data_IF_955611133625
#
_entry.id   IF_955611133625
#
_cell.length_a   1.000
_cell.length_b   1.000
_cell.length_c   1.000
_cell.angle_alpha   90.00
_cell.angle_beta   90.00
_cell.angle_gamma   90.00
#
_symmetry.space_group_name_H-M   'P 1'
#
loop_
_entity.id
_entity.type
_entity.pdbx_description
1 polymer ?
#
# COMPACT_ATOMS: atom_id res chain seq x y z
N UNK A 1 23.28 -24.27 36.46
CA UNK A 1 23.76 -23.88 35.38
C UNK A 1 23.17 -23.87 34.01
N UNK A 2 23.01 -22.61 33.74
CA UNK A 2 21.44 -21.83 32.44
C UNK A 2 22.22 -21.80 31.72
N UNK A 3 21.82 -22.88 30.43
CA UNK A 3 22.78 -22.97 29.06
C UNK A 3 22.35 -21.13 28.51
N UNK A 4 23.15 -20.64 28.37
CA UNK A 4 23.31 -19.58 27.48
C UNK A 4 22.56 -19.12 25.95
N UNK A 5 21.85 -19.04 25.71
CA UNK A 5 21.31 -19.35 24.48
C UNK A 5 21.66 -17.81 23.74
N UNK A 6 22.92 -17.96 22.56
CA UNK A 6 23.28 -16.97 21.50
C UNK A 6 22.51 -17.23 20.27
N UNK A 7 21.54 -16.34 20.32
CA UNK A 7 20.84 -16.55 18.81
C UNK A 7 21.41 -15.40 17.19
N UNK A 8 22.01 -16.35 16.79
CA UNK A 8 22.57 -15.83 15.68
C UNK A 8 21.40 -15.62 14.65
N UNK A 9 21.11 -14.79 14.24
CA UNK A 9 20.25 -14.85 12.94
C UNK A 9 20.80 -15.36 11.83
N UNK A 10 21.55 -16.39 11.22
CA UNK A 10 21.88 -16.78 9.97
C UNK A 10 21.11 -16.34 8.73
N UNK A 11 21.36 -15.09 7.95
CA UNK A 11 20.87 -14.73 6.79
C UNK A 11 22.33 -15.20 6.55
N UNK A 12 21.85 -15.09 4.49
CA UNK A 12 23.22 -15.62 4.05
C UNK A 12 23.54 -14.79 3.36
N UNK A 13 24.57 -14.00 3.79
CA UNK A 13 25.62 -12.69 3.67
C UNK A 13 26.17 -12.28 5.20
N UNK A 14 27.65 -12.50 4.85
CA UNK A 14 28.37 -11.93 6.22
C UNK A 14 28.64 -10.62 5.92
N UNK A 15 27.44 -9.94 6.70
CA UNK A 15 27.48 -8.73 7.35
C UNK A 15 27.61 -8.64 8.87
N UNK A 16 28.61 -7.76 9.90
CA UNK A 16 28.60 -7.52 10.72
C UNK A 16 26.99 -7.05 11.95
N UNK A 17 26.17 -7.84 11.71
CA UNK A 17 24.57 -8.08 12.75
C UNK A 17 25.02 -7.52 14.33
N UNK A 18 25.06 -6.49 14.46
CA UNK A 18 24.58 -6.13 15.83
C UNK A 18 23.96 -7.30 16.76
N UNK A 19 24.90 -8.50 17.18
CA UNK A 19 24.43 -9.73 17.87
C UNK A 19 23.66 -8.91 19.58
N UNK A 20 22.17 -8.76 19.74
CA UNK A 20 22.06 -8.13 20.86
C UNK A 20 21.51 -9.50 21.77
N UNK A 21 22.70 -9.45 22.36
CA UNK A 21 22.48 -10.08 23.43
C UNK A 21 20.84 -9.57 24.74
N UNK A 22 19.48 -10.47 24.98
CA UNK A 22 18.76 -9.82 25.38
C UNK A 22 19.19 -10.68 27.14
N UNK A 23 20.12 -11.02 27.20
CA UNK A 23 19.74 -11.23 28.70
C UNK A 23 20.98 -10.07 29.99
N UNK A 24 21.34 -9.31 28.85
CA UNK A 24 22.15 -7.93 30.04
C UNK A 24 21.53 -6.79 30.42
N UNK A 25 20.51 -6.35 29.95
CA UNK A 25 19.90 -5.40 30.65
C UNK A 25 18.12 -5.13 29.98
N UNK A 26 17.52 -5.43 30.78
CA UNK A 26 15.59 -5.24 30.63
C UNK A 26 15.37 -3.41 30.50
N UNK A 27 16.52 -3.10 31.19
CA UNK A 27 15.89 -1.49 31.50
C UNK A 27 16.71 -0.73 30.12
N UNK A 28 16.60 0.51 29.19
CA UNK A 28 16.71 1.08 28.39
C UNK A 28 17.82 1.68 29.06
N UNK A 29 19.11 1.99 28.33
CA UNK A 29 20.64 2.45 28.29
C UNK A 29 20.46 3.90 27.56
N UNK A 30 19.46 4.53 27.25
CA UNK A 30 18.95 5.72 26.09
C UNK A 30 18.34 6.49 26.93
N UNK A 31 18.58 7.46 26.59
CA UNK A 31 17.19 9.12 26.95
C UNK A 31 16.37 9.05 26.15
N UNK A 32 14.62 9.58 26.43
CA UNK A 32 13.61 9.33 26.00
C UNK A 32 13.97 10.51 24.47
N UNK A 33 14.82 11.20 24.69
CA UNK A 33 15.44 12.55 23.13
C UNK A 33 16.12 11.54 22.59
N UNK A 34 17.06 10.75 22.74
CA UNK A 34 17.37 9.83 21.69
C UNK A 34 16.60 9.08 20.85
N UNK A 35 15.89 8.22 21.67
CA UNK A 35 15.02 7.05 20.95
C UNK A 35 14.13 8.25 20.05
N UNK A 36 13.29 9.34 21.12
CA UNK A 36 12.31 10.45 19.83
C UNK A 36 13.40 11.00 18.64
N UNK A 37 14.60 11.45 18.77
CA UNK A 37 15.51 11.43 17.18
C UNK A 37 15.86 10.38 16.62
N UNK A 38 15.75 8.99 16.68
CA UNK A 38 15.74 7.66 15.84
C UNK A 38 14.60 7.98 15.48
N UNK A 39 13.24 7.78 16.24
CA UNK A 39 12.16 7.24 15.91
C UNK A 39 11.54 8.62 14.27
N UNK A 40 11.45 9.51 14.63
CA UNK A 40 11.85 10.77 13.60
C UNK A 40 12.53 10.53 12.38
N UNK A 41 13.50 9.94 12.33
CA UNK A 41 14.23 9.93 11.14
C UNK A 41 14.02 8.77 10.80
N UNK A 42 13.39 7.50 11.06
CA UNK A 42 12.69 5.90 10.78
C UNK A 42 11.54 6.85 9.89
N UNK A 43 10.69 7.84 11.14
CA UNK A 43 9.11 8.02 10.22
C UNK A 43 9.53 8.72 9.03
N UNK A 44 10.03 9.83 8.76
CA UNK A 44 10.84 10.61 7.50
C UNK A 44 11.18 9.63 6.24
N UNK A 45 11.25 9.03 6.94
CA UNK A 45 12.25 8.26 5.38
C UNK A 45 11.08 6.86 4.98
N UNK A 46 10.30 5.91 6.15
CA UNK A 46 9.32 4.91 5.77
C UNK A 46 8.48 5.59 5.66
N UNK A 47 7.44 6.24 6.27
CA UNK A 47 6.37 6.86 5.68
C UNK A 47 6.00 7.56 4.17
N UNK A 48 7.30 8.09 4.21
CA UNK A 48 7.03 8.88 2.58
C UNK A 48 7.03 7.65 1.30
N UNK A 49 8.37 6.62 1.49
CA UNK A 49 8.44 5.88 0.74
C UNK A 49 7.32 4.68 0.58
N UNK A 50 6.80 4.77 1.66
CA UNK A 50 5.57 3.49 1.88
C UNK A 50 3.91 3.92 1.24
N UNK A 51 3.99 5.29 1.89
CA UNK A 51 3.20 5.89 0.94
C UNK A 51 3.38 6.08 -0.41
N UNK A 52 4.19 6.47 -1.48
CA UNK A 52 4.71 6.43 -2.39
C UNK A 52 4.10 5.22 -3.16
N UNK A 53 4.81 4.25 -2.59
CA UNK A 53 4.19 3.22 -3.30
C UNK A 53 2.77 2.85 -3.03
N UNK A 54 2.68 3.21 -2.02
CA UNK A 54 0.49 3.28 -2.29
C UNK A 54 0.14 3.99 -2.74
N UNK A 55 0.27 4.80 -2.97
CA UNK A 55 0.20 5.91 -4.29
C UNK A 55 0.18 5.58 -5.62
N UNK A 56 0.97 4.90 -5.93
CA UNK A 56 1.64 4.03 -7.06
C UNK A 56 0.28 2.99 -7.13
N UNK A 57 -0.15 2.23 -6.34
CA UNK A 57 -0.88 0.98 -6.18
C UNK A 57 -2.77 1.61 -6.42
N UNK A 58 -2.78 2.92 -5.80
CA UNK A 58 -3.88 3.37 -5.84
C UNK A 58 -4.31 4.20 -7.85
N UNK A 59 -2.95 4.77 -8.12
CA UNK A 59 -3.12 5.12 -9.60
C UNK A 59 -3.53 4.13 -10.51
N UNK A 60 -2.75 2.71 -10.19
CA UNK A 60 -2.34 2.13 -11.19
C UNK A 60 -4.24 1.11 -10.87
N UNK A 61 -5.02 0.85 -9.90
CA UNK A 61 -6.31 0.62 -9.63
C UNK A 61 -7.13 1.45 -9.88
N UNK A 62 -7.25 3.26 -9.55
CA UNK A 62 -8.37 3.89 -9.79
C UNK A 62 -7.92 4.12 -11.59
N UNK A 63 -6.96 4.51 -12.75
CA UNK A 63 -7.34 4.43 -13.80
C UNK A 63 -8.05 3.92 -14.56
N UNK A 64 -8.93 3.33 -14.49
CA UNK A 64 -9.69 2.36 -14.92
C UNK A 64 -10.90 3.09 -15.10
N UNK A 65 -11.22 3.92 -14.22
CA UNK A 65 -12.29 4.68 -13.57
C UNK A 65 -12.13 6.39 -14.56
N UNK A 66 -11.17 6.56 -14.64
CA UNK A 66 -10.47 7.86 -15.91
C UNK A 66 -10.38 7.42 -17.24
N UNK A 67 -10.18 6.12 -17.42
CA UNK A 67 -10.35 5.44 -18.93
C UNK A 67 -11.81 5.66 -19.44
N UNK A 68 -12.59 4.98 -18.58
CA UNK A 68 -14.08 5.00 -18.76
C UNK A 68 -14.81 5.81 -19.12
N UNK A 69 -13.61 7.39 -18.84
CA UNK A 69 -14.39 9.02 -19.83
C UNK A 69 -13.43 8.80 -21.00
N UNK A 70 -12.86 8.16 -21.33
CA UNK A 70 -12.41 7.84 -22.90
C UNK A 70 -12.97 7.25 -24.18
N UNK A 71 -12.29 6.93 -25.16
CA UNK A 71 -12.58 6.15 -25.47
C UNK A 71 -12.62 4.39 -25.43
N UNK A 72 -11.67 3.71 -24.17
CA UNK A 72 -11.74 2.58 -23.66
C UNK A 72 -12.61 1.43 -24.43
N UNK A 73 -14.02 1.77 -23.85
CA UNK A 73 -14.85 1.02 -24.55
C UNK A 73 -15.36 0.26 -26.11
N UNK A 74 -15.21 1.59 -26.40
CA UNK A 74 -15.06 1.51 -28.11
C UNK A 74 -13.78 0.86 -28.98
N UNK A 75 -12.78 1.22 -28.29
CA UNK A 75 -11.43 1.09 -28.92
C UNK A 75 -11.24 -0.82 -28.73
N UNK A 76 -11.58 -1.57 -27.51
CA UNK A 76 -11.91 -2.66 -27.28
C UNK A 76 -12.56 -3.50 -27.66
N UNK A 77 -13.88 -3.27 -27.94
CA UNK A 77 -14.91 -3.00 -28.36
C UNK A 77 -15.63 -4.14 -27.14
N UNK A 78 -15.47 -3.60 -26.09
CA UNK A 78 -16.36 -4.32 -24.69
C UNK A 78 -17.21 -3.45 -24.14
N UNK A 79 -18.32 -3.56 -23.38
CA UNK A 79 -19.25 -3.48 -22.65
C UNK A 79 -18.97 -3.00 -21.37
N UNK A 80 -19.58 -2.51 -20.59
CA UNK A 80 -19.06 -1.74 -19.49
C UNK A 80 -19.18 -3.06 -18.61
N UNK A 81 -20.29 -3.82 -18.55
CA UNK A 81 -20.59 -5.38 -18.16
C UNK A 81 -19.17 -5.94 -17.85
N UNK A 82 -18.49 -5.73 -19.24
CA UNK A 82 -17.09 -6.62 -19.45
C UNK A 82 -15.70 -6.02 -18.63
N UNK A 83 -15.76 -4.64 -18.65
CA UNK A 83 -14.80 -3.89 -17.94
C UNK A 83 -14.84 -4.37 -16.29
N UNK A 84 -16.37 -4.68 -15.71
CA UNK A 84 -16.76 -4.66 -14.11
C UNK A 84 -15.93 -6.39 -14.67
N UNK A 85 -16.20 -7.16 -15.24
CA UNK A 85 -15.48 -8.27 -14.90
C UNK A 85 -13.90 -8.15 -14.62
N UNK A 86 -13.36 -7.90 -15.69
CA UNK A 86 -11.88 -7.21 -15.29
C UNK A 86 -11.50 -6.87 -13.93
N UNK A 87 -12.05 -5.42 -13.46
CA UNK A 87 -12.12 -5.49 -11.88
C UNK A 87 -12.00 -6.48 -10.91
N UNK A 88 -13.45 -7.17 -10.86
CA UNK A 88 -13.86 -8.52 -10.28
C UNK A 88 -12.55 -9.38 -10.57
N UNK A 89 -11.84 -9.45 -11.72
CA UNK A 89 -10.16 -10.43 -11.89
C UNK A 89 -9.56 -9.90 -11.31
N UNK A 90 -9.25 -8.51 -11.25
CA UNK A 90 -7.72 -7.73 -10.27
C UNK A 90 -8.31 -8.53 -8.89
N UNK A 91 -9.21 -8.03 -8.33
CA UNK A 91 -9.56 -8.63 -7.10
C UNK A 91 -9.52 -10.23 -6.32
N UNK A 92 -9.85 -10.89 -7.52
CA UNK A 92 -10.13 -12.78 -7.79
C UNK A 92 -8.35 -12.66 -7.30
N UNK A 93 -7.59 -11.54 -8.56
CA UNK A 93 -5.83 -12.13 -8.34
C UNK A 93 -5.30 -12.03 -7.05
N UNK A 94 -5.87 -10.51 -6.34
CA UNK A 94 -5.06 -10.32 -5.25
C UNK A 94 -5.80 -11.19 -4.26
N UNK A 95 -7.02 -11.86 -4.14
CA UNK A 95 -7.46 -12.77 -3.18
C UNK A 95 -6.76 -14.15 -3.23
N UNK A 96 -6.33 -14.75 -4.76
CA UNK A 96 -5.33 -16.07 -4.68
C UNK A 96 -4.21 -15.77 -3.74
N UNK A 97 -3.16 -14.40 -4.23
CA UNK A 97 -1.76 -14.64 -3.69
C UNK A 97 -1.86 -13.88 -2.58
N UNK A 98 -2.78 -13.49 -2.02
CA UNK A 98 -2.31 -12.72 -1.09
C UNK A 98 -2.22 -13.26 0.47
N UNK A 99 -2.23 -14.68 0.37
CA UNK A 99 -1.69 -15.18 1.62
C UNK A 99 -0.19 -15.91 1.10
N UNK A 100 0.52 -16.75 0.06
CA UNK A 100 1.31 -16.54 -0.69
C UNK A 100 2.58 -15.60 -0.79
N UNK A 101 2.23 -14.43 -0.56
CA UNK A 101 2.76 -13.22 -1.13
C UNK A 101 3.37 -12.88 0.13
N UNK A 102 2.45 -13.10 0.61
CA UNK A 102 3.29 -12.23 2.71
C UNK A 102 3.47 -13.28 3.01
N UNK A 103 3.70 -14.46 2.71
CA UNK A 103 4.36 -15.95 3.33
C UNK A 103 5.49 -15.54 2.82
N UNK A 104 5.57 -15.32 1.91
CA UNK A 104 7.30 -14.93 0.66
C UNK A 104 7.68 -14.04 1.05
N UNK A 105 6.88 -13.09 1.83
CA UNK A 105 7.56 -11.61 1.82
C UNK A 105 8.08 -11.58 3.35
N UNK A 106 7.62 -12.44 4.49
CA UNK A 106 8.39 -12.86 5.89
C UNK A 106 9.59 -13.86 5.46
N UNK A 107 10.05 -14.59 3.87
CA UNK A 107 11.40 -15.27 3.99
C UNK A 107 12.15 -14.67 3.06
N UNK A 108 11.49 -13.81 2.22
CA UNK A 108 12.54 -12.85 1.40
C UNK A 108 13.22 -11.35 2.14
N UNK A 109 12.08 -11.16 3.28
CA UNK A 109 12.44 -9.52 3.25
C UNK A 109 11.61 -8.96 2.47
N UNK A 110 10.98 -7.55 3.29
CA UNK A 110 10.12 -6.58 2.74
C UNK A 110 10.44 -5.81 1.65
N UNK A 111 11.51 -5.27 2.05
CA UNK A 111 12.71 -4.80 0.80
C UNK A 111 13.12 -5.31 -0.37
N UNK A 112 13.07 -6.44 -0.32
CA UNK A 112 13.20 -7.30 -1.73
C UNK A 112 11.74 -7.52 -2.56
N UNK A 113 11.30 -8.45 -1.46
CA UNK A 113 9.68 -8.35 -2.29
C UNK A 113 8.93 -7.31 -2.45
N UNK A 114 8.66 -6.51 -1.48
CA UNK A 114 7.95 -5.38 -2.22
C UNK A 114 8.26 -4.79 -3.74
N UNK A 115 9.72 -4.30 -3.58
CA UNK A 115 10.54 -4.12 -4.96
C UNK A 115 10.06 -4.54 -5.97
N UNK A 116 10.26 -6.02 -6.23
CA UNK A 116 9.64 -6.32 -7.18
C UNK A 116 8.81 -6.51 -7.64
N UNK A 117 7.56 -6.26 -6.38
CA UNK A 117 5.88 -6.08 -6.84
C UNK A 117 5.73 -4.92 -7.29
N UNK A 118 6.46 -4.43 -6.83
CA UNK A 118 6.30 -2.63 -7.36
C UNK A 118 6.67 -2.78 -8.52
N UNK A 119 7.79 -2.99 -9.42
CA UNK A 119 8.10 -3.30 -10.65
C UNK A 119 7.18 -4.46 -11.43
N UNK A 120 6.98 -5.55 -10.98
CA UNK A 120 6.09 -6.13 -11.39
C UNK A 120 4.64 -5.61 -12.05
N UNK A 121 4.12 -5.06 -11.31
CA UNK A 121 2.47 -4.09 -11.52
C UNK A 121 2.87 -3.03 -12.59
N UNK A 122 3.93 -2.44 -11.97
CA UNK A 122 4.15 -1.31 -13.09
C UNK A 122 4.32 -1.64 -14.39
N UNK A 123 4.70 -2.84 -15.03
CA UNK A 123 4.98 -3.03 -15.87
C UNK A 123 3.89 -3.58 -16.69
N UNK A 124 2.48 -4.15 -15.76
CA UNK A 124 1.96 -4.68 -16.28
C UNK A 124 0.87 -3.59 -16.73
N UNK A 125 0.79 -2.60 -15.76
CA UNK A 125 -0.08 -1.65 -16.13
C UNK A 125 0.41 -0.82 -17.15
N UNK A 126 2.10 -0.65 -17.07
CA UNK A 126 1.93 -0.03 -18.69
C UNK A 126 1.47 -0.69 -19.80
N UNK A 127 2.22 -1.92 -19.74
CA UNK A 127 1.68 -2.70 -20.99
C UNK A 127 0.13 -2.95 -21.49
N UNK A 128 -0.81 -2.67 -20.11
CA UNK A 128 -2.40 -2.81 -20.00
C UNK A 128 -2.60 -1.24 -21.21
N UNK A 129 -1.56 -0.59 -21.66
CA UNK A 129 -2.08 0.40 -22.90
C UNK A 129 -2.23 -0.33 -24.40
N UNK A 130 -1.63 -1.57 -24.52
CA UNK A 130 -1.07 -1.94 -25.48
C UNK A 130 -2.64 -3.30 -25.95
N UNK A 131 -3.21 -2.79 -24.89
CA UNK A 131 -4.51 -3.97 -24.74
C UNK A 131 -5.15 -3.45 -26.40
N UNK A 132 -5.78 -4.85 -26.84
CA UNK A 132 -6.56 -4.06 -28.27
C UNK A 132 -8.02 -5.14 -28.61
N UNK A 133 -7.97 -6.37 -27.46
CA UNK A 133 -9.49 -6.66 -27.13
C UNK A 133 -9.75 -7.08 -26.02
N UNK A 134 -10.99 -7.57 -25.44
CA UNK A 134 -11.42 -8.02 -24.24
C UNK A 134 -10.24 -9.05 -23.61
N UNK A 135 -9.84 -9.88 -24.14
CA UNK A 135 -9.01 -11.01 -23.67
C UNK A 135 -7.73 -10.82 -23.04
N UNK A 136 -7.46 -9.58 -23.70
CA UNK A 136 -5.70 -9.16 -23.39
C UNK A 136 -6.32 -7.78 -22.07
N UNK A 137 -7.57 -7.24 -22.22
CA UNK A 137 -7.86 -6.39 -21.20
C UNK A 137 -7.93 -7.61 -19.94
N UNK A 138 -8.58 -8.98 -19.97
CA UNK A 138 -9.04 -9.96 -18.99
C UNK A 138 -7.46 -9.95 -18.24
N UNK A 139 -6.64 -11.00 -19.45
CA UNK A 139 -5.37 -10.98 -18.75
C UNK A 139 -4.37 -9.94 -18.34
N UNK A 140 -4.31 -8.51 -18.40
CA UNK A 140 -3.87 -7.46 -17.75
C UNK A 140 -4.56 -7.51 -16.40
N UNK A 141 -5.80 -7.39 -16.37
CA UNK A 141 -6.06 -7.09 -14.94
C UNK A 141 -6.61 -8.09 -14.38
N UNK A 142 -6.08 -9.41 -14.30
CA UNK A 142 -5.84 -10.61 -13.55
C UNK A 142 -4.07 -10.29 -13.14
N UNK A 143 -3.26 -9.84 -13.84
CA UNK A 143 -1.85 -10.24 -14.09
C UNK A 143 -1.80 -9.21 -12.79
N UNK A 144 -2.21 -7.90 -12.72
CA UNK A 144 -2.21 -6.64 -12.05
C UNK A 144 -2.62 -6.81 -10.95
N UNK A 145 -3.45 -8.03 -10.64
CA UNK A 145 -4.09 -8.37 -9.34
C UNK A 145 -3.49 -8.87 -8.80
N UNK A 146 -2.73 -10.25 -9.89
CA UNK A 146 -1.72 -11.31 -8.94
C UNK A 146 -0.20 -10.52 -8.31
N UNK A 147 0.46 -9.66 -9.22
CA UNK A 147 1.72 -8.43 -9.01
C UNK A 147 1.27 -7.95 -7.51
N UNK A 148 0.09 -7.27 -7.32
CA UNK A 148 -0.70 -6.26 -6.26
C UNK A 148 -0.71 -7.21 -5.33
N UNK A 149 -0.92 -8.36 -4.89
CA UNK A 149 -1.50 -9.14 -4.06
C UNK A 149 -0.08 -9.51 -2.95
N UNK A 150 -0.91 -8.74 -1.82
CA UNK A 150 0.12 -8.78 -0.06
C UNK A 150 0.76 -7.61 -0.24
N UNK A 151 1.34 -6.63 -1.12
CA UNK A 151 1.14 -5.58 -1.04
C UNK A 151 1.49 -4.74 0.21
N UNK A 152 -0.33 -4.23 0.49
CA UNK A 152 -0.66 -3.61 1.48
C UNK A 152 -0.62 -3.87 3.09
N UNK A 153 -1.07 -5.51 3.27
CA UNK A 153 -0.52 -6.41 4.24
C UNK A 153 1.31 -6.65 5.00
N UNK A 154 1.98 -6.22 3.26
CA UNK A 154 3.78 -6.51 3.25
C UNK A 154 4.17 -4.61 4.10
N UNK A 155 3.62 -3.99 3.42
CA UNK A 155 3.99 -2.72 3.93
C UNK A 155 3.38 -2.71 5.59
N UNK A 156 1.79 -2.99 6.14
CA UNK A 156 1.95 -2.67 7.69
C UNK A 156 2.96 -3.40 8.41
N UNK A 157 3.12 -4.85 7.77
CA UNK A 157 4.16 -5.67 8.42
C UNK A 157 5.32 -5.35 8.54
N UNK A 158 5.84 -4.10 7.48
CA UNK A 158 7.33 -3.71 7.39
C UNK A 158 6.87 -2.50 8.82
N UNK A 159 6.18 -2.09 8.16
CA UNK A 159 5.50 -0.71 9.71
C UNK A 159 5.67 -1.67 11.30
N UNK A 160 5.21 -2.52 11.13
CA UNK A 160 5.38 -3.17 12.32
C UNK A 160 6.45 -4.09 13.02
N UNK A 161 7.66 -4.12 11.82
CA UNK A 161 8.86 -4.33 12.21
C UNK A 161 9.66 -3.19 12.92
N UNK A 162 9.70 -2.05 12.67
CA UNK A 162 9.77 -0.66 12.85
C UNK A 162 9.41 -0.57 13.75
N UNK A 163 8.37 -0.32 14.22
CA UNK A 163 7.47 0.71 15.32
C UNK A 163 7.33 -0.82 16.67
N UNK A 164 6.72 0.32 17.75
CA UNK A 164 6.39 -0.20 18.40
C UNK A 164 4.73 -0.83 18.57
N UNK A 165 4.34 -1.18 19.77
CA UNK A 165 3.05 -1.47 19.17
C UNK A 165 1.63 -0.32 19.57
N UNK A 166 2.46 0.61 20.51
CA UNK A 166 1.49 1.62 20.78
C UNK A 166 1.85 2.78 20.14
N UNK A 167 3.26 2.69 19.14
CA UNK A 167 3.28 3.49 17.42
C UNK A 167 2.60 3.40 16.48
N UNK A 168 2.60 2.18 16.20
CA UNK A 168 1.99 1.47 14.93
C UNK A 168 0.45 2.15 14.78
N UNK A 169 0.07 2.08 15.56
CA UNK A 169 -1.63 2.56 15.32
C UNK A 169 -2.01 3.96 14.73
N UNK A 170 -1.16 4.64 15.20
CA UNK A 170 -1.04 6.63 14.28
C UNK A 170 -0.32 6.40 13.12
N UNK A 171 0.57 5.64 12.72
CA UNK A 171 1.43 5.25 11.74
C UNK A 171 0.38 4.40 10.50
N UNK A 172 -0.21 3.86 10.57
CA UNK A 172 -1.20 2.82 9.82
C UNK A 172 -2.33 4.04 9.60
N UNK A 173 -2.63 4.66 10.03
CA UNK A 173 -3.65 6.02 10.23
C UNK A 173 -3.41 6.75 9.09
N UNK A 174 -1.90 7.12 9.63
CA UNK A 174 -1.42 8.32 8.53
C UNK A 174 -0.82 7.84 7.05
N UNK A 175 -1.02 6.17 6.64
CA UNK A 175 -0.59 5.46 5.93
C UNK A 175 -1.90 5.34 4.96
N UNK A 176 -2.73 4.96 5.60
CA UNK A 176 -4.34 5.09 5.09
C UNK A 176 -4.73 6.38 4.89
N UNK A 177 -4.72 7.42 5.09
CA UNK A 177 -5.04 8.56 5.23
C UNK A 177 -4.04 9.33 3.46
N UNK A 178 -3.04 8.47 3.22
CA UNK A 178 -2.22 8.84 2.53
C UNK A 178 -2.87 7.98 1.30
N UNK A 179 -3.79 7.44 1.32
CA UNK A 179 -4.24 6.29 0.20
C UNK A 179 -5.52 7.56 -0.33
N UNK A 180 -6.43 7.93 0.27
CA UNK A 180 -7.32 8.90 -0.10
C UNK A 180 -7.19 10.07 -0.61
N UNK A 181 -5.99 10.73 0.26
CA UNK A 181 -5.57 11.64 -1.13
C UNK A 181 -4.45 11.25 -2.46
N UNK A 182 -4.25 10.21 -2.27
CA UNK A 182 -3.65 9.15 -3.80
C UNK A 182 -5.12 9.75 -4.28
N UNK A 183 -5.79 8.76 -3.69
CA UNK A 183 -7.09 8.66 -4.95
C UNK A 183 -7.76 9.93 -5.37
N UNK A 184 -7.63 11.03 -4.83
CA UNK A 184 -7.82 11.97 -5.50
C UNK A 184 -7.02 12.75 -6.30
N UNK A 185 -5.48 12.74 -6.23
CA UNK A 185 -4.54 13.12 -6.90
C UNK A 185 -5.10 12.28 -8.33
N UNK A 186 -4.70 11.20 -8.08
CA UNK A 186 -4.74 10.20 -9.28
C UNK A 186 -5.56 10.62 -10.72
N UNK A 187 -6.94 11.04 -10.12
CA UNK A 187 -8.05 11.69 -10.78
C UNK A 187 -7.60 12.56 -11.53
N UNK A 188 -7.01 13.82 -10.62
CA UNK A 188 -6.39 14.97 -11.20
C UNK A 188 -5.12 15.07 -12.03
N UNK A 189 -4.46 14.06 -12.08
CA UNK A 189 -3.10 13.22 -12.77
C UNK A 189 -3.91 12.87 -14.05
N UNK A 190 -4.95 11.54 -13.83
CA UNK A 190 -6.01 11.47 -15.48
C UNK A 190 -6.14 12.62 -15.98
N UNK A 191 -6.86 13.83 -15.60
CA UNK A 191 -7.81 14.53 -16.23
C UNK A 191 -6.28 15.36 -17.07
N UNK A 192 -5.60 15.50 -16.25
CA UNK A 192 -4.24 16.32 -16.89
C UNK A 192 -3.46 15.33 -18.04
N UNK A 193 -3.01 14.04 -17.94
CA UNK A 193 -2.92 12.88 -18.87
C UNK A 193 -4.27 12.87 -20.41
N UNK A 194 -5.47 12.83 -20.07
CA UNK A 194 -6.06 13.04 -21.11
C UNK A 194 -6.06 14.09 -21.89
N UNK A 195 -5.71 15.00 -21.46
CA UNK A 195 -5.41 15.90 -22.45
C UNK A 195 -4.83 16.31 -23.87
N UNK A 196 -3.66 15.26 -23.59
CA UNK A 196 -3.14 14.35 -24.20
C UNK A 196 -2.99 12.80 -25.30
N UNK A 197 -4.86 13.22 -25.81
CA UNK A 197 -6.00 12.42 -26.43
C UNK A 197 -5.72 12.98 -27.95
N UNK A 198 -5.60 11.68 -28.52
CA UNK A 198 -5.26 12.10 -29.77
C UNK A 198 -3.83 12.59 -30.35
N UNK A 199 -3.00 12.73 -29.13
CA UNK A 199 -1.81 13.21 -29.91
C UNK A 199 -1.05 12.07 -30.59
N UNK A 200 0.00 12.26 -31.65
CA UNK A 200 0.29 10.74 -31.90
C UNK A 200 -0.56 9.78 -32.21
N UNK A 201 -1.65 9.85 -33.04
CA UNK A 201 -2.85 9.26 -33.39
C UNK A 201 -3.36 8.40 -32.22
N UNK A 202 -2.59 8.36 -30.67
CA UNK A 202 -2.67 7.46 -29.33
C UNK A 202 -4.39 7.74 -28.81
N UNK A 203 -5.10 6.95 -28.44
CA UNK A 203 -6.64 7.28 -27.67
C UNK A 203 -5.43 7.90 -26.26
N UNK A 204 -6.57 8.77 -25.38
CA UNK A 204 -6.14 9.52 -23.99
C UNK A 204 -6.27 8.31 -22.96
N UNK A 205 -6.88 6.94 -22.91
CA UNK A 205 -6.55 6.00 -22.06
C UNK A 205 -5.52 5.31 -22.40
N UNK A 206 -4.57 5.17 -23.30
CA UNK A 206 -3.27 4.59 -23.64
C UNK A 206 -2.44 5.21 -23.00
N UNK A 207 -2.46 6.46 -23.41
CA UNK A 207 -1.09 7.07 -22.41
C UNK A 207 -1.60 7.25 -21.24
N UNK A 208 -2.95 7.57 -20.49
CA UNK A 208 -3.18 7.45 -18.98
C UNK A 208 -2.18 5.85 -18.94
N UNK A 209 -2.56 4.77 -18.97
CA UNK A 209 -1.78 3.91 -18.75
C UNK A 209 -0.69 3.83 -18.94
N UNK A 210 -0.03 3.92 -19.86
CA UNK A 210 1.46 3.96 -20.04
C UNK A 210 2.15 5.31 -18.98
N UNK A 211 1.53 6.20 -18.79
CA UNK A 211 2.32 7.64 -17.58
C UNK A 211 2.10 6.85 -16.71
N UNK A 212 1.09 6.26 -16.24
CA UNK A 212 0.88 5.77 -14.76
C UNK A 212 1.44 4.78 -14.61
N UNK A 213 1.50 4.13 -15.33
CA UNK A 213 2.52 2.64 -15.07
C UNK A 213 3.63 3.14 -15.06
N UNK A 214 4.79 3.93 -16.23
CA UNK A 214 5.85 4.13 -15.83
C UNK A 214 6.10 4.91 -15.02
N UNK A 215 5.48 5.82 -14.20
CA UNK A 215 5.92 6.13 -12.61
C UNK A 215 5.37 5.56 -11.41
N UNK A 216 4.72 4.27 -11.73
CA UNK A 216 4.96 3.36 -10.83
C UNK A 216 6.03 2.58 -10.79
N UNK A 217 6.71 2.74 -11.96
CA UNK A 217 8.21 1.69 -12.37
C UNK A 217 9.07 2.97 -11.16
N UNK A 218 9.19 4.10 -12.16
CA UNK A 218 10.34 4.85 -11.34
C UNK A 218 9.97 5.01 -9.93
N UNK A 219 8.34 5.10 -9.43
CA UNK A 219 8.85 4.70 -7.93
C UNK A 219 9.22 3.71 -7.58
N UNK A 220 8.88 2.35 -8.04
CA UNK A 220 9.52 0.91 -7.20
C UNK A 220 10.86 1.26 -8.06
N UNK A 221 11.95 1.67 -8.68
CA UNK A 221 13.49 1.72 -8.61
C UNK A 221 13.52 3.22 -6.97
N UNK A 222 12.88 3.83 -6.93
CA UNK A 222 13.12 5.34 -6.13
C UNK A 222 12.81 4.00 -4.57
N UNK A 223 11.83 2.98 -4.40
CA UNK A 223 11.68 1.90 -3.32
C UNK A 223 12.72 0.99 -2.91
N UNK A 224 13.05 0.80 -4.66
CA UNK A 224 14.45 -0.30 -4.31
C UNK A 224 15.94 0.64 -3.71
N UNK A 225 15.64 2.02 -4.20
CA UNK A 225 17.12 2.55 -4.21
C UNK A 225 17.10 3.12 -2.57
N UNK A 226 16.10 3.45 -2.02
CA UNK A 226 15.77 4.40 -0.36
C UNK A 226 15.29 3.23 0.64
N UNK A 227 14.71 2.11 0.38
CA UNK A 227 14.11 1.32 1.64
C UNK A 227 14.96 0.48 2.13
N UNK A 228 15.35 0.96 3.76
CA UNK A 228 16.34 -0.01 4.17
C UNK A 228 16.06 -1.61 4.64
N UNK A 229 16.06 -2.17 4.15
CA UNK A 229 16.78 -3.91 4.42
C UNK A 229 16.00 -3.81 5.52
N UNK A 230 16.29 -3.96 6.87
CA UNK A 230 15.62 -3.98 8.06
C UNK A 230 15.77 -3.01 9.29
N UNK A 231 15.38 -3.38 10.29
CA UNK A 231 15.47 -2.07 11.54
C UNK A 231 16.83 -2.59 11.67
N UNK A 232 17.72 -3.01 11.96
CA UNK A 232 19.37 -3.61 12.22
C UNK A 232 20.36 -3.02 11.13
N UNK A 233 19.57 -3.11 9.93
CA UNK A 233 20.65 -3.06 8.45
C UNK A 233 20.25 -1.70 7.94
N UNK A 234 20.79 0.09 8.17
CA UNK A 234 20.13 0.96 7.81
C UNK A 234 20.56 1.48 6.50
N UNK A 235 21.36 0.64 6.03
CA UNK A 235 21.90 0.94 4.57
C UNK A 235 20.94 0.91 3.29
N UNK A 236 20.45 1.80 2.88
CA UNK A 236 19.94 1.57 1.30
C UNK A 236 21.05 0.98 0.36
N UNK A 237 20.29 0.68 -0.72
CA UNK A 237 21.14 0.29 -1.95
C UNK A 237 21.51 0.80 -2.66
N UNK A 238 21.14 2.43 -2.76
CA UNK A 238 21.84 3.69 -3.14
C UNK A 238 23.23 3.88 -2.62
N UNK A 239 23.04 3.59 -1.35
CA UNK A 239 24.39 3.78 -0.76
C UNK A 239 25.74 2.99 -0.88
N UNK A 240 25.63 1.44 -1.91
CA UNK A 240 26.00 0.68 -2.20
C UNK A 240 26.82 0.16 -1.21
N UNK A 241 26.32 -0.11 0.22
CA UNK A 241 26.86 -0.65 1.47
C UNK A 241 27.80 0.41 2.45
N UNK A 242 28.30 1.68 1.59
CA UNK A 242 29.04 2.72 2.20
C UNK A 242 28.39 3.69 3.45
N UNK A 243 27.00 4.07 2.97
CA UNK A 243 26.26 4.75 3.72
C UNK A 243 25.07 4.39 4.83
N UNK A 244 24.91 4.44 5.72
CA UNK A 244 23.83 4.55 6.34
C UNK A 244 23.24 5.17 6.78
N UNK A 245 21.66 5.01 6.83
CA UNK A 245 21.14 5.84 7.14
C UNK A 245 21.03 6.07 8.70
N UNK A 246 21.19 5.21 9.46
CA UNK A 246 20.98 5.02 11.26
C UNK A 246 22.42 5.01 11.68
N UNK A 247 23.42 5.74 12.36
CA UNK A 247 24.38 5.22 13.28
C UNK A 247 24.16 4.35 14.14
N UNK A 248 25.50 3.82 14.61
CA UNK A 248 25.63 2.61 15.29
C UNK A 248 25.06 2.72 16.66
N UNK A 249 24.72 3.61 16.98
CA UNK A 249 24.13 4.22 18.52
C UNK A 249 21.99 4.32 17.96
N UNK A 250 21.79 4.87 17.38
CA UNK A 250 20.72 5.00 16.52
C UNK A 250 20.18 3.77 16.22
N UNK A 251 20.63 2.56 15.44
CA UNK A 251 20.21 1.47 15.08
C UNK A 251 20.19 0.74 16.13
N UNK A 252 20.80 0.41 17.25
CA UNK A 252 21.42 -0.04 18.57
C UNK A 252 19.37 0.32 19.09
N UNK A 253 19.56 1.42 19.18
CA UNK A 253 18.24 1.99 20.14
C UNK A 253 16.63 1.23 19.61
N UNK A 254 16.83 1.55 17.97
CA UNK A 254 15.85 1.42 17.18
C UNK A 254 15.45 0.07 17.15
N UNK A 255 16.79 -1.42 17.16
CA UNK A 255 16.23 -2.97 17.32
C UNK A 255 16.17 -2.76 18.84
N UNK A 256 16.87 -2.66 20.16
CA UNK A 256 16.32 -2.92 20.87
C UNK A 256 15.14 -2.67 21.94
N UNK A 257 14.59 -1.42 21.30
CA UNK A 257 13.16 -0.85 21.73
C UNK A 257 11.77 -1.91 20.98
N UNK A 258 11.98 -2.24 20.02
CA UNK A 258 11.00 -2.78 19.62
C UNK A 258 11.06 -4.47 20.15
N UNK A 259 12.23 -4.92 20.44
CA UNK A 259 12.53 -6.14 21.00
C UNK A 259 12.30 -6.16 22.82
N UNK A 260 12.48 -5.08 23.42
CA UNK A 260 11.82 -4.64 24.51
C UNK A 260 10.63 -4.73 24.99
N UNK A 261 9.82 -4.08 24.19
CA UNK A 261 7.94 -3.86 23.58
C UNK A 261 7.31 -5.40 23.10
N UNK A 262 8.21 -6.41 22.30
CA UNK A 262 7.46 -7.26 22.15
C UNK A 262 8.90 -8.68 21.54
N UNK A 263 9.07 -9.43 22.38
CA UNK A 263 10.38 -10.46 22.18
C UNK A 263 10.05 -11.28 21.52
N UNK A 264 8.47 -11.70 21.17
CA UNK A 264 8.15 -12.32 19.99
C UNK A 264 8.11 -11.92 18.61
N UNK A 265 8.89 -10.93 18.33
CA UNK A 265 9.38 -10.09 17.25
C UNK A 265 10.62 -11.14 17.50
N UNK A 266 11.14 -11.36 18.03
CA UNK A 266 12.70 -11.89 17.71
C UNK A 266 12.32 -13.21 17.25
N UNK A 267 11.12 -14.03 17.44
CA UNK A 267 10.63 -15.47 16.80
C UNK A 267 10.87 -15.12 15.52
N UNK A 268 11.24 -15.76 14.66
CA UNK A 268 11.22 -16.07 13.48
C UNK A 268 10.33 -16.86 13.11
N UNK A 269 9.40 -16.50 12.57
CA UNK A 269 8.12 -16.91 12.13
C UNK A 269 7.23 -17.66 13.24
N UNK A 270 5.54 -17.28 13.30
CA UNK A 270 4.70 -17.83 13.92
C UNK A 270 4.34 -19.09 12.74
N UNK A 271 4.29 -19.89 12.91
CA UNK A 271 3.49 -21.22 12.39
C UNK A 271 2.17 -20.84 12.68
N UNK A 272 1.31 -20.46 11.49
CA UNK A 272 0.31 -20.49 11.40
C UNK A 272 -0.40 -21.72 10.95
N UNK A 273 -0.79 -22.38 11.80
CA UNK A 273 -1.21 -23.92 11.15
C UNK A 273 -3.03 -23.85 10.41
N UNK A 274 -2.98 -24.70 9.66
CA UNK A 274 -4.28 -24.65 8.90
C UNK A 274 -5.32 -25.26 9.95
N UNK A 275 -5.22 -25.24 11.10
CA UNK A 275 -6.07 -25.68 12.04
C UNK A 275 -6.56 -23.84 12.50
N UNK A 276 -5.81 -23.30 12.40
CA UNK A 276 -5.74 -21.90 12.88
C UNK A 276 -6.58 -21.07 12.01
N UNK A 277 -6.27 -20.78 10.78
CA UNK A 277 -6.95 -20.88 9.38
C UNK A 277 -8.44 -20.86 9.85
N UNK A 278 -8.88 -22.32 10.18
CA UNK A 278 -9.81 -22.75 9.87
C UNK A 278 -11.09 -22.14 11.27
N UNK A 279 -10.60 -22.32 12.26
CA UNK A 279 -10.67 -21.80 13.63
C UNK A 279 -11.43 -20.01 12.90
N UNK A 280 -10.44 -18.99 12.28
CA UNK A 280 -11.00 -18.01 12.01
C UNK A 280 -12.07 -17.35 11.12
N UNK A 281 -12.00 -18.60 9.96
CA UNK A 281 -13.22 -18.65 9.14
C UNK A 281 -14.38 -18.91 9.74
N UNK A 282 -14.29 -19.81 10.51
CA UNK A 282 -15.39 -20.12 11.48
C UNK A 282 -16.12 -18.95 12.32
N UNK A 283 -15.20 -18.36 12.82
CA UNK A 283 -15.86 -17.62 14.20
C UNK A 283 -17.17 -16.13 13.94
N UNK A 284 -17.46 -16.57 14.01
CA UNK A 284 -19.11 -15.87 13.99
C UNK A 284 -18.96 -14.37 14.03
N UNK A 285 -17.97 -14.35 14.99
CA UNK A 285 -17.41 -12.28 14.82
C UNK A 285 -16.84 -11.95 13.84
N UNK A 286 -16.03 -12.53 13.28
CA UNK A 286 -15.10 -12.40 12.12
C UNK A 286 -16.48 -12.55 10.72
N UNK A 287 -17.36 -13.48 10.58
CA UNK A 287 -18.01 -13.59 9.77
C UNK A 287 -19.09 -12.65 9.26
N UNK A 288 -19.87 -12.08 10.79
CA UNK A 288 -20.13 -10.99 10.92
C UNK A 288 -19.41 -9.59 10.43
N UNK A 289 -18.41 -9.02 10.58
CA UNK A 289 -17.55 -8.23 10.22
C UNK A 289 -17.28 -8.05 8.62
N UNK A 290 -17.01 -9.43 8.17
CA UNK A 290 -17.04 -9.57 6.44
C UNK A 290 -18.28 -9.12 5.71
N UNK A 291 -19.24 -9.49 6.64
CA UNK A 291 -20.65 -9.21 5.66
C UNK A 291 -20.87 -8.00 5.80
N UNK A 292 -20.79 -7.50 6.97
CA UNK A 292 -20.75 -5.72 7.39
C UNK A 292 -19.86 -5.13 6.26
N UNK A 293 -18.35 -5.49 6.03
CA UNK A 293 -17.34 -4.79 5.15
C UNK A 293 -17.76 -4.97 3.75
N UNK A 294 -18.52 -6.12 3.49
CA UNK A 294 -18.65 -6.50 1.91
C UNK A 294 -19.65 -5.34 1.63
N UNK A 295 -20.90 -5.57 2.73
CA UNK A 295 -22.19 -4.47 2.39
C UNK A 295 -21.81 -2.88 2.04
N UNK A 296 -20.80 -2.51 2.70
CA UNK A 296 -20.20 -1.28 2.77
C UNK A 296 -19.30 -1.29 1.84
N UNK A 297 -18.59 -1.97 1.34
CA UNK A 297 -17.56 -1.40 -0.05
C UNK A 297 -18.65 -1.80 -1.23
N UNK A 298 -19.03 -2.15 -1.38
CA UNK A 298 -20.20 -2.59 -2.87
C UNK A 298 -20.48 -0.97 -3.16
N UNK A 299 -21.54 -0.29 -2.05
CA UNK A 299 -21.74 1.39 -2.95
C UNK A 299 -20.21 2.03 -2.79
N UNK A 300 -19.30 1.95 -2.10
CA UNK A 300 -18.11 2.80 -2.44
C UNK A 300 -17.49 2.51 -3.73
N UNK A 301 -16.71 1.32 -4.24
CA UNK A 301 -16.35 0.93 -5.38
C UNK A 301 -17.17 1.12 -6.48
N UNK A 302 -18.54 1.52 -6.60
CA UNK A 302 -19.49 1.33 -7.65
C UNK A 302 -19.08 2.63 -7.87
N UNK A 303 -19.55 3.61 -7.14
CA UNK A 303 -19.22 5.20 -7.25
C UNK A 303 -17.92 5.35 -7.58
N UNK A 304 -16.65 4.81 -7.07
CA UNK A 304 -15.70 5.01 -7.35
C UNK A 304 -15.42 4.95 -8.84
N UNK A 305 -15.74 3.81 -9.18
CA UNK A 305 -15.00 3.40 -10.41
C UNK A 305 -16.50 4.26 -11.82
N UNK A 306 -17.43 4.92 -10.98
CA UNK A 306 -18.21 5.66 -12.62
C UNK A 306 -18.91 6.94 -12.30
N UNK A 307 -17.69 7.50 -11.10
CA UNK A 307 -18.45 8.62 -10.30
C UNK A 307 -17.86 9.59 -12.05
N UNK A 308 -16.90 9.44 -12.50
CA UNK A 308 -15.90 10.51 -13.39
C UNK A 308 -16.85 10.38 -14.63
N UNK A 309 -17.37 8.79 -14.88
CA UNK A 309 -18.64 8.59 -16.25
C UNK A 309 -19.74 9.36 -16.10
N UNK A 310 -20.37 9.78 -15.14
CA UNK A 310 -21.39 9.95 -14.07
C UNK A 310 -21.34 11.64 -14.47
N UNK A 311 -20.41 12.04 -13.84
CA UNK A 311 -20.07 13.41 -14.42
C UNK A 311 -19.97 14.11 -15.80
N UNK A 312 -19.28 12.99 -16.48
CA UNK A 312 -19.30 13.26 -17.92
C UNK A 312 -20.53 13.09 -18.34
N UNK A 313 -21.35 12.31 -18.31
CA UNK A 313 -22.52 12.08 -18.99
C UNK A 313 -23.81 13.49 -18.74
N UNK A 314 -23.50 14.66 -17.40
CA UNK A 314 -23.75 15.32 -17.24
C UNK A 314 -23.59 16.58 -18.57
N UNK A 315 -22.89 16.35 -19.56
CA UNK A 315 -22.14 17.56 -20.34
C UNK A 315 -20.74 17.84 -20.64
N UNK A 316 -20.20 17.36 -19.61
CA UNK A 316 -18.59 17.76 -19.10
C UNK A 316 -17.76 17.21 -19.88
N UNK A 317 -16.91 17.70 -20.29
CA UNK A 317 -15.40 16.80 -21.10
C UNK A 317 -15.10 16.32 -20.20
N UNK A 318 -14.46 14.95 -20.89
CA UNK A 318 -13.63 13.83 -20.21
C UNK A 318 -12.75 14.15 -19.11
N UNK A 319 -11.68 15.80 -19.32
CA UNK A 319 -10.84 16.42 -18.83
C UNK A 319 -12.03 16.94 -17.32
N UNK A 320 -12.56 17.66 -17.88
CA UNK A 320 -13.57 18.42 -16.98
C UNK A 320 -14.04 17.45 -15.49
N UNK A 321 -14.42 16.59 -16.20
CA UNK A 321 -15.22 15.32 -15.30
C UNK A 321 -14.03 14.48 -14.40
N UNK A 322 -12.95 14.24 -14.61
CA UNK A 322 -12.14 14.11 -13.72
C UNK A 322 -11.36 14.54 -12.72
N UNK A 323 -10.96 15.92 -13.37
CA UNK A 323 -10.78 17.02 -12.55
C UNK A 323 -11.63 17.34 -11.51
N UNK A 324 -13.34 17.11 -11.87
CA UNK A 324 -14.39 17.81 -10.59
C UNK A 324 -13.99 16.27 -9.48
N UNK A 325 -14.22 15.28 -9.96
CA UNK A 325 -13.90 14.18 -9.26
C UNK A 325 -12.82 14.17 -8.54
N UNK A 326 -11.97 14.69 -8.64
CA UNK A 326 -10.83 14.87 -7.81
C UNK A 326 -10.96 15.74 -6.82
N UNK A 327 -11.86 16.88 -7.10
CA UNK A 327 -11.96 17.91 -5.93
C UNK A 327 -13.06 17.42 -4.91
N UNK A 328 -14.10 16.81 -5.54
CA UNK A 328 -14.63 16.16 -4.80
C UNK A 328 -14.00 14.87 -3.72
N UNK A 329 -13.41 14.54 -3.89
CA UNK A 329 -12.28 13.73 -2.87
C UNK A 329 -11.26 14.19 -2.11
N UNK A 330 -10.44 15.45 -2.82
CA UNK A 330 -10.08 16.40 -2.15
C UNK A 330 -10.74 16.85 -0.67
N UNK A 331 -11.93 17.14 -1.16
CA UNK A 331 -12.96 17.53 0.07
C UNK A 331 -13.54 16.66 1.03
N UNK A 332 -13.69 15.36 0.47
CA UNK A 332 -13.94 13.90 1.09
C UNK A 332 -12.99 13.36 1.99
N UNK A 333 -11.46 13.66 1.39
CA UNK A 333 -10.24 13.65 2.37
C UNK A 333 -10.14 14.83 4.18
N UNK A 334 -10.74 15.89 3.27
CA UNK A 334 -10.84 17.18 4.80
C UNK A 334 -11.73 16.55 5.36
N UNK A 335 -13.51 16.24 4.87
CA UNK A 335 -14.21 16.07 5.92
C UNK A 335 -14.15 15.08 6.62
N UNK A 336 -13.28 13.90 6.01
CA UNK A 336 -12.61 12.66 6.98
C UNK A 336 -11.95 12.85 8.08
N UNK A 337 -11.22 13.90 7.87
CA UNK A 337 -10.06 14.89 8.93
C UNK A 337 -10.37 15.17 10.00
N UNK A 338 -11.48 15.79 9.54
CA UNK A 338 -12.22 17.16 10.53
C UNK A 338 -13.15 15.78 11.41
N UNK A 339 -14.00 15.26 10.79
CA UNK A 339 -14.83 14.14 11.43
C UNK A 339 -14.26 13.07 12.78
N UNK A 340 -13.14 12.78 12.28
CA UNK A 340 -12.22 12.03 13.16
C UNK A 340 -11.63 12.77 14.05
N UNK A 341 -10.76 13.82 13.35
CA UNK A 341 -10.58 15.12 14.85
C UNK A 341 -11.60 15.50 16.25
N UNK A 342 -12.89 15.31 14.91
CA UNK A 342 -14.15 15.85 16.36
C UNK A 342 -14.62 14.31 16.93
N UNK A 343 -14.45 13.29 16.34
CA UNK A 343 -15.02 12.26 17.04
C UNK A 343 -13.83 12.05 18.34
N UNK A 344 -12.29 12.28 18.02
CA UNK A 344 -11.11 12.28 19.30
C UNK A 344 -11.81 13.18 20.29
N UNK A 345 -11.66 14.41 19.67
CA UNK A 345 -11.99 15.21 20.72
C UNK A 345 -13.48 15.39 21.86
N UNK A 346 -14.60 14.60 21.08
CA UNK A 346 -15.90 14.28 21.86
C UNK A 346 -16.15 13.21 22.15
N UNK A 347 -14.89 11.92 22.17
CA UNK A 347 -14.88 10.98 22.74
C UNK A 347 -16.68 10.01 21.60
N UNK A 348 -16.95 10.46 21.04
CA UNK A 348 -18.39 9.99 20.40
C UNK A 348 -17.98 9.77 19.00
N UNK A 349 -17.50 8.45 18.81
CA UNK A 349 -17.41 7.82 17.59
C UNK A 349 -18.30 7.35 16.65
N UNK A 350 -19.27 7.04 17.24
CA UNK A 350 -20.71 6.58 16.25
C UNK A 350 -21.70 7.55 15.44
N UNK A 351 -21.84 8.77 15.94
CA UNK A 351 -22.18 9.75 15.59
C UNK A 351 -20.89 10.61 14.02
N UNK A 352 -20.27 10.52 14.28
CA UNK A 352 -19.29 11.06 12.90
C UNK A 352 -18.77 9.97 11.91
N UNK A 353 -19.14 8.83 12.35
CA UNK A 353 -19.33 7.60 11.33
C UNK A 353 -20.76 7.58 10.39
N UNK A 354 -21.52 7.63 11.36
CA UNK A 354 -22.33 7.62 10.72
C UNK A 354 -22.89 9.30 9.91
N UNK A 355 -22.29 10.36 10.19
CA UNK A 355 -22.55 11.78 9.25
C UNK A 355 -21.28 10.56 7.97
N UNK A 356 -20.17 10.48 8.47
CA UNK A 356 -19.25 10.08 6.82
C UNK A 356 -19.75 8.68 5.93
N UNK A 357 -21.30 8.12 6.89
CA UNK A 357 -21.57 7.46 5.70
C UNK A 357 -22.90 7.45 5.03
N UNK A 358 -23.56 9.14 5.50
CA UNK A 358 -24.62 9.50 4.62
C UNK A 358 -24.08 10.47 3.73
N UNK A 359 -22.46 11.05 3.64
CA UNK A 359 -21.98 11.66 2.46
C UNK A 359 -21.42 10.61 2.10
#
# INVERSE_FOLDING_TARGET
>A
MGAQETYASKEAGGEDLVAVNIAESTQPDWTESEERQAKRKVDFILLPILGLAFFALQCDRGNIANALTDTITKDLHVTTNQINVGNSLLSAGIVVLEIPSNILLQKIGPQRWLSFQIISWGLVATFQAFATNYAAYLVTRILLGLCEAGFIPGALYTMSTWYKKSETSLRISIFFLGNILASATVSLIGAGILTMAGRDGVAGWRWLFIIEGVMTIGIGIIFILFLPPSVGNGKPLIGLGEWSYFTSREQYILVRRVLLDDPAKTASQVAISGRDVWRTVRNARILVHVLITLTATISVNAVQTYAPSIIKSLGFSAVHANALFSVGNFLAAAIVVLLGFLADRTKRRGPAVLIAALW
#
